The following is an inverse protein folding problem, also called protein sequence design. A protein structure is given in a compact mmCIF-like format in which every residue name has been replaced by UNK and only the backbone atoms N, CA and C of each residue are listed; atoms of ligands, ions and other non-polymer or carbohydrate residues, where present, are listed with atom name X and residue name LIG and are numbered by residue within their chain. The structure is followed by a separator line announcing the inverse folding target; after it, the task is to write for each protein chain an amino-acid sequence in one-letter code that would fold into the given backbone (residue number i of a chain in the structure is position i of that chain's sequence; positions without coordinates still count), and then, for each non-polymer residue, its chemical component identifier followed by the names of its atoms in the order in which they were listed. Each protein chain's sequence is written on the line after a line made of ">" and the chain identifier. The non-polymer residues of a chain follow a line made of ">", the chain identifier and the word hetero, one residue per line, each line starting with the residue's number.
data_IF_852623535114
#
_entry.id   IF_852623535114
#
_cell.length_a   1.000
_cell.length_b   1.000
_cell.length_c   1.000
_cell.angle_alpha   90.00
_cell.angle_beta   90.00
_cell.angle_gamma   90.00
#
_symmetry.space_group_name_H-M   'P 1'
#
loop_
_entity.id
_entity.type
_entity.pdbx_description
1 polymer ?
#
# COMPACT_ATOMS: atom_id res chain seq x y z
N UNK A 1 14.02 -4.15 -10.37
CA UNK A 1 14.06 -5.61 -9.48
C UNK A 1 14.64 -6.65 -9.70
N UNK A 2 14.96 -7.10 -8.49
CA UNK A 2 15.66 -8.45 -8.62
C UNK A 2 15.11 -9.86 -9.85
N UNK A 3 14.43 -9.44 -9.66
CA UNK A 3 13.14 -10.70 -10.11
C UNK A 3 13.08 -10.40 -11.93
N UNK A 4 12.91 -8.94 -12.29
CA UNK A 4 13.25 -8.82 -13.79
C UNK A 4 14.67 -9.30 -14.00
N UNK A 5 15.34 -9.19 -13.47
CA UNK A 5 17.09 -9.01 -13.94
C UNK A 5 17.06 -10.44 -14.21
N UNK A 6 16.68 -11.12 -13.30
CA UNK A 6 16.41 -12.97 -13.46
C UNK A 6 15.82 -13.59 -14.51
N UNK A 7 15.10 -13.44 -14.67
CA UNK A 7 13.69 -13.65 -15.82
C UNK A 7 14.29 -13.06 -17.26
N UNK A 8 15.61 -12.59 -17.32
CA UNK A 8 15.99 -11.87 -18.29
C UNK A 8 16.75 -12.65 -18.34
N UNK A 9 18.08 -13.01 -17.88
CA UNK A 9 18.78 -14.05 -17.86
C UNK A 9 18.52 -15.00 -18.47
N UNK A 10 17.15 -15.41 -18.10
CA UNK A 10 16.73 -16.89 -18.33
C UNK A 10 16.21 -16.80 -19.88
N UNK A 11 15.43 -15.61 -20.13
CA UNK A 11 14.89 -15.89 -21.51
C UNK A 11 15.52 -15.63 -22.33
N UNK A 12 17.15 -14.55 -22.61
CA UNK A 12 17.80 -14.19 -23.46
C UNK A 12 18.09 -15.53 -24.60
N UNK A 13 18.80 -16.59 -23.86
CA UNK A 13 19.33 -17.53 -24.05
C UNK A 13 18.18 -18.22 -25.41
N UNK A 14 16.47 -18.52 -24.42
CA UNK A 14 15.66 -18.74 -25.13
C UNK A 14 15.71 -18.22 -26.68
N UNK A 15 15.77 -16.65 -26.46
CA UNK A 15 15.20 -16.34 -27.69
C UNK A 15 16.08 -16.09 -28.71
N UNK A 16 17.46 -16.69 -28.39
CA UNK A 16 18.64 -16.50 -29.07
C UNK A 16 18.63 -18.39 -29.66
N UNK A 17 18.16 -19.20 -28.94
CA UNK A 17 18.05 -20.74 -29.74
C UNK A 17 17.15 -20.44 -30.72
N UNK A 18 16.15 -19.60 -30.26
CA UNK A 18 14.69 -19.80 -31.10
C UNK A 18 14.93 -19.08 -32.66
N UNK A 19 16.27 -18.17 -33.11
CA UNK A 19 16.67 -17.92 -33.89
C UNK A 19 15.71 -16.74 -34.68
N UNK A 20 15.96 -16.23 -36.07
CA UNK A 20 15.48 -15.49 -36.77
C UNK A 20 14.17 -16.20 -37.47
N UNK A 21 13.11 -15.22 -37.40
CA UNK A 21 12.02 -15.62 -38.92
C UNK A 21 10.89 -15.31 -38.17
N UNK A 22 10.26 -15.74 -38.85
CA UNK A 22 8.57 -15.12 -38.94
C UNK A 22 7.97 -15.30 -37.13
N UNK A 23 7.37 -14.02 -36.89
CA UNK A 23 7.23 -14.21 -35.74
C UNK A 23 6.48 -15.46 -35.15
N UNK A 24 5.18 -15.93 -35.74
CA UNK A 24 4.04 -16.96 -35.49
C UNK A 24 5.33 -18.24 -35.29
N UNK A 25 6.34 -18.91 -36.14
CA UNK A 25 7.20 -19.35 -36.31
C UNK A 25 8.25 -19.31 -34.56
N UNK A 26 8.75 -18.00 -34.55
CA UNK A 26 9.62 -17.82 -33.52
C UNK A 26 8.68 -18.62 -31.88
N UNK A 27 7.63 -17.88 -31.65
CA UNK A 27 6.56 -17.93 -31.07
C UNK A 27 6.22 -19.42 -30.27
N UNK A 28 6.14 -20.16 -31.39
CA UNK A 28 5.93 -21.51 -31.47
C UNK A 28 7.36 -22.46 -31.43
N UNK A 29 8.57 -22.13 -31.71
CA UNK A 29 9.58 -22.29 -31.27
C UNK A 29 9.90 -21.97 -29.86
N UNK A 30 9.66 -20.94 -28.87
CA UNK A 30 10.07 -20.24 -27.98
C UNK A 30 8.60 -21.19 -26.76
N UNK A 31 7.83 -22.09 -27.06
CA UNK A 31 6.75 -22.77 -26.74
C UNK A 31 5.68 -21.47 -25.58
N UNK A 32 5.39 -20.57 -26.81
CA UNK A 32 4.77 -19.57 -26.12
C UNK A 32 3.14 -19.72 -26.49
N UNK A 33 2.47 -19.50 -25.51
CA UNK A 33 1.30 -19.62 -25.94
C UNK A 33 0.49 -18.33 -25.88
N UNK A 34 -0.44 -17.77 -27.18
CA UNK A 34 -1.17 -17.17 -27.34
C UNK A 34 -2.21 -16.61 -25.93
N UNK A 35 -1.96 -15.06 -25.57
CA UNK A 35 -3.57 -14.77 -24.14
C UNK A 35 -4.31 -14.94 -24.99
N UNK A 36 -5.75 -15.82 -24.50
CA UNK A 36 -7.04 -16.22 -24.61
C UNK A 36 -7.30 -14.77 -24.44
N UNK A 37 -8.54 -14.78 -25.81
CA UNK A 37 -9.30 -13.59 -25.92
C UNK A 37 -10.33 -13.27 -24.95
N UNK A 38 -10.76 -14.25 -24.66
CA UNK A 38 -11.71 -14.34 -23.42
C UNK A 38 -10.94 -14.03 -22.36
N UNK A 39 -11.84 -13.57 -20.98
CA UNK A 39 -11.39 -12.87 -19.84
C UNK A 39 -10.05 -11.97 -19.59
N UNK A 40 -10.08 -11.44 -20.80
CA UNK A 40 -8.86 -10.20 -20.48
C UNK A 40 -9.67 -9.05 -19.95
N UNK A 41 -8.55 -8.70 -18.62
CA UNK A 41 -9.00 -7.53 -18.12
C UNK A 41 -8.05 -5.93 -18.20
N UNK A 42 -9.04 -5.16 -18.48
CA UNK A 42 -8.02 -4.04 -18.35
C UNK A 42 -7.92 -3.15 -17.35
N UNK A 43 -6.67 -3.39 -17.35
CA UNK A 43 -6.28 -2.11 -16.16
C UNK A 43 -6.32 -0.82 -16.77
N UNK A 44 -7.56 0.11 -15.78
CA UNK A 44 -7.46 1.62 -16.25
C UNK A 44 -6.09 2.47 -16.05
N UNK A 45 -6.44 3.61 -16.35
CA UNK A 45 -5.37 4.42 -15.71
C UNK A 45 -5.97 5.02 -14.40
N UNK A 46 -4.59 5.41 -13.53
CA UNK A 46 -5.05 5.84 -12.05
C UNK A 46 -5.46 7.10 -12.53
N UNK A 47 -6.27 7.71 -11.63
CA UNK A 47 -6.87 8.94 -11.56
C UNK A 47 -6.91 9.61 -10.17
N UNK A 48 -6.56 10.97 -10.00
CA UNK A 48 -6.57 12.00 -8.54
C UNK A 48 -7.35 11.43 -7.86
N UNK A 49 -8.62 10.93 -7.96
CA UNK A 49 -9.43 10.26 -6.62
C UNK A 49 -9.23 9.25 -6.07
N UNK A 50 -8.54 7.92 -7.40
CA UNK A 50 -7.78 6.71 -6.71
C UNK A 50 -6.85 6.60 -5.73
N UNK A 51 -5.66 7.66 -5.37
CA UNK A 51 -5.23 8.13 -4.44
C UNK A 51 -5.73 8.86 -3.04
N UNK A 52 -7.11 8.81 -3.14
CA UNK A 52 -7.77 9.76 -1.99
C UNK A 52 -8.30 8.09 -1.29
N UNK A 53 -7.69 8.34 0.06
CA UNK A 53 -8.24 7.36 1.07
C UNK A 53 -9.67 6.95 1.70
N UNK A 54 -10.32 6.39 1.43
CA UNK A 54 -11.69 6.11 1.75
C UNK A 54 -11.45 5.36 3.24
N UNK A 55 -11.67 5.96 4.39
CA UNK A 55 -12.29 5.67 5.67
C UNK A 55 -12.70 4.71 6.12
N UNK A 56 -14.18 4.58 5.57
CA UNK A 56 -14.86 3.94 5.17
C UNK A 56 -14.82 2.21 5.34
N UNK A 57 -13.56 2.01 4.78
CA UNK A 57 -13.02 0.72 3.84
C UNK A 57 -12.41 -0.02 5.12
N UNK A 58 -12.26 -1.55 5.01
CA UNK A 58 -11.65 -2.00 6.03
C UNK A 58 -9.99 -1.79 6.00
N UNK A 59 -9.33 -1.84 7.22
CA UNK A 59 -7.99 -1.38 7.37
C UNK A 59 -7.19 -2.15 6.26
N UNK A 60 -7.46 -3.30 6.11
CA UNK A 60 -6.52 -3.86 5.20
C UNK A 60 -6.57 -3.60 3.69
N UNK A 61 -8.22 -3.53 3.15
CA UNK A 61 -8.01 -2.79 2.04
C UNK A 61 -7.28 -1.44 1.59
N UNK A 62 -7.15 -0.58 3.28
CA UNK A 62 -6.64 0.90 3.25
C UNK A 62 -5.22 0.48 3.12
N UNK A 63 -4.77 -0.24 3.25
CA UNK A 63 -3.10 -0.60 3.79
C UNK A 63 -2.74 -1.15 2.56
N UNK A 64 -3.80 -2.14 2.06
CA UNK A 64 -2.94 -2.54 0.49
C UNK A 64 -3.16 -1.24 -0.43
N UNK A 65 -4.52 -0.41 -0.54
CA UNK A 65 -4.49 1.07 -1.41
C UNK A 65 -2.77 1.80 -1.38
N UNK A 66 -2.36 1.71 0.29
CA UNK A 66 -1.13 2.65 0.70
C UNK A 66 -0.11 1.91 -0.27
N UNK A 67 -0.02 0.64 0.14
CA UNK A 67 1.32 0.25 -0.66
C UNK A 67 1.15 0.41 -1.68
N UNK A 68 0.38 0.05 -2.33
CA UNK A 68 -0.14 -0.51 -4.13
C UNK A 68 -0.06 1.05 -4.70
N UNK A 69 -0.32 2.42 -3.85
CA UNK A 69 -0.06 3.78 -4.82
C UNK A 69 0.70 4.43 -4.34
N UNK A 70 1.62 3.75 -3.29
CA UNK A 70 3.30 4.41 -2.66
C UNK A 70 3.99 5.60 -3.73
N UNK A 71 4.36 6.42 -3.82
CA UNK A 71 3.84 7.33 -2.60
C UNK A 71 2.75 8.13 -2.29
N UNK A 72 1.65 7.78 -3.20
CA UNK A 72 0.73 8.66 -3.32
C UNK A 72 -0.61 8.54 -2.84
N UNK A 73 -1.12 7.60 -2.24
CA UNK A 73 -2.21 7.81 -1.31
C UNK A 73 -2.05 8.81 0.21
N UNK A 74 -3.14 9.37 -0.18
CA UNK A 74 -3.69 10.34 1.24
C UNK A 74 -4.69 10.70 1.58
N UNK A 75 -5.35 11.48 2.40
CA UNK A 75 -6.23 11.72 2.91
C UNK A 75 -5.84 13.44 3.40
N UNK A 76 -6.97 13.90 3.78
CA UNK A 76 -6.86 15.20 4.42
C UNK A 76 -7.18 15.31 6.01
N UNK A 77 -6.17 16.42 6.27
CA UNK A 77 -6.01 16.23 7.40
C UNK A 77 -6.12 17.75 7.96
N UNK A 78 -7.10 18.25 8.98
CA UNK A 78 -7.30 19.50 9.34
C UNK A 78 -6.98 20.38 8.00
N UNK A 79 -7.55 20.04 7.00
CA UNK A 79 -7.47 21.00 5.48
C UNK A 79 -6.61 21.11 4.77
N UNK A 80 -5.15 20.33 5.45
CA UNK A 80 -4.41 19.69 4.29
C UNK A 80 -4.02 18.23 3.85
N UNK A 81 -3.58 18.28 2.67
CA UNK A 81 -3.23 16.69 2.31
C UNK A 81 -2.23 16.04 3.22
N UNK A 82 -2.32 14.75 3.42
CA UNK A 82 -1.20 14.03 4.34
C UNK A 82 -1.48 12.80 3.83
N UNK A 83 -0.01 12.23 2.95
CA UNK A 83 0.19 10.97 2.36
C UNK A 83 0.33 10.25 2.98
N UNK A 84 -0.19 8.83 3.31
CA UNK A 84 0.31 7.97 3.78
C UNK A 84 1.33 7.03 3.40
N UNK A 85 2.74 6.52 4.04
CA UNK A 85 3.74 6.03 3.33
C UNK A 85 3.83 4.75 4.08
N UNK A 86 3.71 4.40 5.29
CA UNK A 86 3.38 3.39 6.00
C UNK A 86 2.57 3.17 6.74
N UNK A 87 1.70 2.04 6.86
CA UNK A 87 0.36 1.50 7.61
C UNK A 87 0.54 0.31 7.88
N UNK A 88 -0.01 -0.21 8.84
CA UNK A 88 -0.33 -1.61 9.31
C UNK A 88 -1.67 -1.78 9.72
N UNK A 89 -1.95 -2.93 8.91
CA UNK A 89 -3.85 -3.31 9.61
C UNK A 89 -3.97 -3.89 10.99
N UNK A 90 -4.63 -2.92 12.21
CA UNK A 90 -4.60 -4.10 13.07
C UNK A 90 -5.37 -5.41 13.12
N UNK A 91 -5.06 -6.47 12.47
CA UNK A 91 -5.83 -7.35 12.03
C UNK A 91 -5.41 -8.53 13.04
N UNK A 92 -6.16 -8.81 14.28
CA UNK A 92 -5.21 -10.02 14.85
C UNK A 92 -5.14 -11.23 14.01
N UNK A 93 -5.76 -11.65 13.30
CA UNK A 93 -5.52 -13.21 12.41
C UNK A 93 -4.20 -13.02 11.53
N UNK A 94 -3.66 -11.65 11.53
CA UNK A 94 -2.47 -11.48 10.51
C UNK A 94 -1.24 -10.72 11.92
N UNK A 95 -1.44 -10.91 12.76
CA UNK A 95 -0.47 -10.73 13.60
C UNK A 95 0.82 -11.30 13.65
N UNK A 96 1.29 -12.61 13.43
CA UNK A 96 2.45 -12.65 12.89
C UNK A 96 3.34 -12.37 11.57
N UNK A 97 2.69 -11.65 10.96
CA UNK A 97 2.93 -10.75 9.68
C UNK A 97 3.51 -8.77 9.99
N UNK A 98 2.56 -8.56 10.96
CA UNK A 98 2.99 -7.79 11.97
C UNK A 98 3.95 -7.14 12.40
N UNK A 99 4.43 -5.67 12.69
CA UNK A 99 5.46 -5.34 14.12
C UNK A 99 5.30 -5.69 14.88
N UNK A 100 6.29 -5.71 16.03
CA UNK A 100 5.64 -6.50 17.08
C UNK A 100 5.10 -5.21 17.99
N UNK A 101 5.34 -4.25 17.90
CA UNK A 101 4.29 -2.97 18.22
C UNK A 101 2.82 -3.36 17.51
N UNK A 102 2.58 -3.50 16.07
CA UNK A 102 1.08 -3.35 15.57
C UNK A 102 0.69 -4.79 15.81
N UNK A 103 1.39 -5.84 15.99
CA UNK A 103 1.02 -7.05 16.82
C UNK A 103 0.66 -7.04 18.51
N UNK A 104 0.82 -6.33 18.99
CA UNK A 104 0.35 -6.41 20.31
C UNK A 104 -0.75 -5.23 20.38
N UNK A 105 -1.08 -4.42 19.42
CA UNK A 105 -2.01 -3.45 19.40
C UNK A 105 -3.42 -4.31 19.03
N UNK A 106 -2.48 -5.35 17.80
CA UNK A 106 -4.12 -5.87 17.19
C UNK A 106 -4.87 -6.97 18.25
N UNK A 107 -4.29 -7.36 19.29
CA UNK A 107 -4.86 -8.13 20.28
C UNK A 107 -5.72 -7.52 21.37
N UNK A 108 -5.59 -5.76 20.98
CA UNK A 108 -6.43 -5.15 22.13
C UNK A 108 -7.79 -4.66 21.25
N UNK A 109 -8.92 -4.43 22.24
CA UNK A 109 -9.91 -3.79 22.21
C UNK A 109 -10.51 -2.61 21.68
N UNK A 110 -10.82 -2.04 20.68
CA UNK A 110 -10.80 -0.58 20.44
C UNK A 110 -12.09 0.17 20.26
N UNK A 111 -12.67 0.84 21.02
CA UNK A 111 -13.76 1.88 21.21
C UNK A 111 -14.47 1.58 19.56
N UNK A 112 -15.55 1.86 19.34
CA UNK A 112 -16.11 2.12 18.02
C UNK A 112 -16.35 3.23 17.48
N UNK A 113 -15.34 3.99 16.76
CA UNK A 113 -15.17 5.19 16.82
C UNK A 113 -15.83 5.93 15.16
N UNK A 114 -15.66 7.22 14.38
CA UNK A 114 -16.08 7.74 13.16
C UNK A 114 -15.39 7.20 12.34
N UNK A 115 -14.94 6.51 11.20
CA UNK A 115 -13.63 6.23 10.61
C UNK A 115 -12.72 7.47 10.14
N UNK A 116 -11.70 7.41 10.11
CA UNK A 116 -10.66 8.50 10.22
C UNK A 116 -10.30 9.38 11.05
N UNK A 117 -10.77 9.06 12.21
CA UNK A 117 -10.85 9.58 13.55
C UNK A 117 -9.83 9.01 14.26
N UNK A 118 -9.14 9.74 15.01
CA UNK A 118 -7.86 9.14 15.91
C UNK A 118 -8.19 8.52 16.95
N UNK A 119 -7.88 6.95 17.44
CA UNK A 119 -8.45 6.47 18.37
C UNK A 119 -7.28 6.45 19.75
N UNK A 120 -5.70 6.38 19.35
CA UNK A 120 -4.74 6.62 20.09
C UNK A 120 -3.98 7.18 19.36
N UNK A 121 -2.80 7.85 20.45
CA UNK A 121 -1.37 8.21 19.36
C UNK A 121 -0.39 7.44 20.24
N UNK A 122 0.24 6.75 19.81
CA UNK A 122 1.25 5.51 20.43
C UNK A 122 2.44 6.36 20.16
N UNK A 123 2.85 6.37 21.34
CA UNK A 123 4.42 6.97 21.50
C UNK A 123 5.53 6.19 20.62
N UNK A 124 6.13 6.85 20.29
CA UNK A 124 7.57 6.41 19.80
C UNK A 124 6.87 5.50 18.10
N UNK A 125 5.95 5.55 18.00
CA UNK A 125 5.01 4.20 16.99
C UNK A 125 4.52 5.40 15.85
N UNK A 126 3.38 5.72 15.85
CA UNK A 126 2.51 6.32 15.15
C UNK A 126 1.35 6.70 15.72
N UNK A 127 0.18 6.67 14.69
CA UNK A 127 -1.41 6.82 15.27
C UNK A 127 -2.30 5.48 14.72
N UNK A 128 -3.13 5.15 15.54
CA UNK A 128 -4.03 4.57 15.39
C UNK A 128 -5.56 5.59 15.23
N UNK A 129 -5.62 4.71 13.83
CA UNK A 129 -7.13 5.65 13.19
C UNK A 129 -8.31 4.38 13.11
N UNK A 130 -9.52 4.76 13.03
CA UNK A 130 -10.43 4.39 13.15
C UNK A 130 -10.99 4.09 11.71
N UNK A 131 -11.15 2.95 11.37
CA UNK A 131 -11.76 2.12 9.73
C UNK A 131 -13.27 1.72 10.11
N UNK A 132 -13.38 1.36 8.73
CA UNK A 132 -14.74 0.75 8.33
C UNK A 132 -14.59 -0.78 8.99
N UNK A 133 -13.62 -1.11 9.72
CA UNK A 133 -13.33 -2.35 10.44
C UNK A 133 -12.33 -1.92 11.65
N UNK A 134 -11.35 -3.00 11.68
CA UNK A 134 -10.35 -3.24 12.87
C UNK A 134 -10.07 -1.48 12.59
N UNK A 135 -8.98 -1.15 13.23
CA UNK A 135 -7.89 -0.36 13.25
C UNK A 135 -7.02 -0.32 12.25
N UNK A 136 -6.30 1.27 11.58
CA UNK A 136 -5.33 1.07 11.29
C UNK A 136 -4.01 1.86 12.06
N UNK A 137 -2.82 1.30 12.23
CA UNK A 137 -1.91 2.17 12.43
C UNK A 137 -1.32 2.75 11.46
N UNK A 138 -0.94 4.14 11.50
CA UNK A 138 -0.19 4.84 10.29
C UNK A 138 1.41 5.22 11.32
N UNK A 139 2.33 4.70 10.21
CA UNK A 139 3.73 4.76 11.04
C UNK A 139 4.25 5.91 10.76
N UNK A 140 4.24 6.22 9.26
CA UNK A 140 4.68 7.34 8.77
C UNK A 140 3.68 7.98 7.45
N UNK A 141 3.83 9.70 7.75
CA UNK A 141 3.08 10.20 6.98
C UNK A 141 4.03 11.52 6.27
N UNK A 142 3.47 12.40 5.83
CA UNK A 142 3.91 13.65 5.03
C UNK A 142 2.65 14.62 4.50
N UNK A 143 3.07 15.48 5.31
CA UNK A 143 1.88 16.30 5.80
C UNK A 143 2.25 17.11 4.72
N UNK A 144 1.60 18.06 3.92
CA UNK A 144 1.89 19.18 3.03
C UNK A 144 2.63 20.00 3.51
N UNK A 145 3.69 20.17 2.81
CA UNK A 145 4.61 21.79 3.08
C UNK A 145 5.76 21.17 3.91
N UNK A 146 5.75 19.41 4.41
CA UNK A 146 6.27 19.40 5.82
C UNK A 146 7.78 17.77 4.84
N UNK A 147 8.79 17.40 5.47
CA UNK A 147 8.97 16.48 5.24
C UNK A 147 8.34 14.90 5.81
N UNK A 148 8.63 13.89 5.01
CA UNK A 148 8.01 12.63 5.67
C UNK A 148 8.66 12.41 6.77
N UNK A 149 7.61 12.14 7.76
CA UNK A 149 8.01 11.57 9.14
C UNK A 149 7.71 10.39 9.83
N UNK A 150 7.87 9.76 10.80
CA UNK A 150 7.29 8.65 11.58
C UNK A 150 7.68 8.51 12.86
N UNK A 151 7.09 7.87 13.34
CA UNK A 151 7.21 7.95 15.57
C UNK A 151 6.85 9.20 16.00
N UNK A 152 7.99 9.61 16.57
CA UNK A 152 8.17 11.10 17.68
C UNK A 152 7.61 12.32 16.30
N UNK A 153 8.46 12.20 15.23
CA UNK A 153 8.15 13.25 14.59
C UNK A 153 6.99 13.51 13.94
N UNK A 154 6.65 12.36 13.56
CA UNK A 154 4.62 12.30 13.09
C UNK A 154 4.07 12.93 14.00
N UNK A 155 3.86 12.11 15.68
CA UNK A 155 2.92 12.67 16.16
C UNK A 155 3.47 14.23 16.43
N UNK A 156 4.71 14.75 16.43
CA UNK A 156 4.59 16.01 16.80
C UNK A 156 3.95 16.89 15.67
N UNK A 157 4.56 16.88 14.47
CA UNK A 157 4.15 17.18 12.87
C UNK A 157 2.23 17.49 12.94
N UNK A 158 1.82 16.07 13.78
CA UNK A 158 0.20 16.28 13.94
C UNK A 158 -0.23 17.04 14.71
N UNK A 159 0.34 17.08 15.72
CA UNK A 159 -0.26 17.57 17.23
C UNK A 159 0.19 19.56 16.68
N UNK A 160 0.82 19.49 15.93
CA UNK A 160 1.11 21.15 16.22
C UNK A 160 0.03 21.96 15.39
N UNK A 161 -0.63 21.33 14.48
CA UNK A 161 -2.21 21.74 13.84
C UNK A 161 -3.37 21.53 15.28
N UNK A 162 -3.66 21.16 16.07
CA UNK A 162 -4.51 21.38 16.89
C UNK A 162 -4.64 22.36 18.18
N UNK A 163 -4.48 23.51 17.55
CA UNK A 163 -3.96 24.71 18.34
C UNK A 163 -4.84 25.95 17.47
#
# INVERSE_FOLDING_TARGET
>A
SGLTAELLVEALPLIEAAGPGPQQERLTRLGLEPQPSEGMTLARLLTKDDFLVDWQQPALAIHRRVMGLYPGAHCQWQGKRLKLLATEPLVQRLAAQLSGEAAALSGRPWPKAEPGSVLERVKGVGLVLATGGCPLLLRSAQLEGKAAAGGPELLQQLRAQDQ
#
